data_IF_136564168738
#
_entry.id   IF_136564168738
#
_cell.length_a   1.000
_cell.length_b   1.000
_cell.length_c   1.000
_cell.angle_alpha   90.00
_cell.angle_beta   90.00
_cell.angle_gamma   90.00
#
_symmetry.space_group_name_H-M   'P 1'
#
loop_
_entity.id
_entity.type
_entity.pdbx_description
1 polymer ?
#
# COMPACT_ATOMS: atom_id res chain seq x y z
N UNK A 1 -35.69 -24.83 -22.86
CA UNK A 1 -34.74 -24.29 -22.44
C UNK A 1 -33.52 -24.27 -21.51
N UNK A 2 -32.62 -24.40 -22.14
CA UNK A 2 -31.11 -25.18 -21.77
C UNK A 2 -30.43 -24.19 -20.87
N UNK A 3 -30.12 -24.61 -19.70
CA UNK A 3 -28.86 -23.67 -19.19
C UNK A 3 -27.48 -23.86 -20.18
N UNK A 4 -26.87 -22.39 -19.84
CA UNK A 4 -25.39 -22.31 -20.47
C UNK A 4 -24.28 -22.65 -19.53
N UNK A 5 -23.72 -23.76 -19.69
CA UNK A 5 -22.92 -23.61 -18.36
C UNK A 5 -21.56 -23.14 -19.11
N UNK A 6 -20.94 -22.37 -18.10
CA UNK A 6 -19.50 -21.42 -18.43
C UNK A 6 -18.72 -22.15 -18.40
N UNK A 7 -17.31 -22.21 -18.92
CA UNK A 7 -16.72 -23.01 -18.53
C UNK A 7 -15.19 -22.36 -18.45
N UNK A 8 -14.95 -21.99 -17.40
CA UNK A 8 -13.40 -21.74 -16.88
C UNK A 8 -12.17 -21.70 -17.40
N UNK A 9 -11.79 -20.80 -18.05
CA UNK A 9 -10.45 -20.81 -18.42
C UNK A 9 -9.13 -20.53 -17.51
N UNK A 10 -8.57 -22.02 -16.85
CA UNK A 10 -7.52 -21.73 -16.16
C UNK A 10 -6.32 -21.30 -16.35
N UNK A 11 -5.95 -19.73 -16.57
CA UNK A 11 -4.67 -19.23 -16.42
C UNK A 11 -3.20 -20.20 -15.80
N UNK A 12 -3.10 -21.10 -16.15
CA UNK A 12 -1.37 -21.41 -14.96
C UNK A 12 -0.58 -20.67 -15.40
N UNK A 13 -0.64 -19.41 -14.02
CA UNK A 13 0.79 -19.15 -14.04
C UNK A 13 2.04 -19.82 -13.73
N UNK A 14 3.10 -19.57 -14.62
CA UNK A 14 4.19 -20.50 -14.13
C UNK A 14 4.89 -19.99 -13.42
N UNK A 15 5.44 -20.39 -11.82
CA UNK A 15 6.16 -20.18 -10.78
C UNK A 15 7.50 -20.22 -11.31
N UNK A 16 8.25 -19.57 -12.30
CA UNK A 16 9.52 -19.37 -12.13
C UNK A 16 10.74 -19.39 -10.62
N UNK A 17 11.18 -20.43 -10.62
CA UNK A 17 11.89 -20.70 -9.13
C UNK A 17 13.47 -19.69 -9.37
N UNK A 18 13.96 -18.75 -8.30
CA UNK A 18 14.83 -18.48 -8.43
C UNK A 18 16.09 -19.23 -7.96
N UNK A 19 16.86 -19.31 -8.46
CA UNK A 19 17.98 -20.25 -8.35
C UNK A 19 18.65 -20.10 -6.90
N UNK A 20 19.41 -20.69 -6.36
CA UNK A 20 19.94 -20.79 -5.18
C UNK A 20 21.49 -20.04 -5.42
N UNK A 21 21.86 -18.90 -5.01
CA UNK A 21 22.99 -18.54 -4.98
C UNK A 21 24.33 -18.79 -4.44
N UNK A 22 25.22 -19.20 -5.02
CA UNK A 22 26.24 -20.00 -4.20
C UNK A 22 27.04 -19.60 -2.64
N UNK A 23 26.77 -20.52 -2.15
CA UNK A 23 27.20 -20.46 -0.90
C UNK A 23 28.91 -20.62 -0.86
N UNK A 24 29.72 -18.92 -0.63
CA UNK A 24 30.98 -18.82 -0.64
C UNK A 24 31.36 -19.95 0.55
N UNK A 25 32.05 -20.89 -0.28
CA UNK A 25 33.04 -21.80 0.94
C UNK A 25 34.10 -21.67 1.66
N UNK A 26 34.20 -20.78 2.65
CA UNK A 26 35.05 -20.67 3.79
C UNK A 26 36.02 -21.62 3.65
N UNK A 27 37.25 -21.69 2.61
CA UNK A 27 38.14 -22.82 3.18
C UNK A 27 38.86 -22.51 4.03
N UNK A 28 38.36 -23.58 5.42
CA UNK A 28 39.43 -23.44 6.01
C UNK A 28 40.33 -24.73 5.74
N UNK A 29 41.57 -24.12 5.55
CA UNK A 29 42.84 -24.26 5.64
C UNK A 29 42.88 -25.56 6.37
N UNK A 30 42.65 -27.29 6.08
CA UNK A 30 42.64 -28.15 6.89
C UNK A 30 44.82 -28.48 7.39
N UNK A 31 45.30 -28.27 7.89
CA UNK A 31 47.15 -28.40 7.49
C UNK A 31 47.54 -30.13 7.10
N UNK A 32 47.20 -30.31 6.31
CA UNK A 32 47.70 -31.82 6.42
C UNK A 32 49.07 -32.04 6.57
N UNK A 33 49.12 -32.30 7.29
CA UNK A 33 50.40 -33.18 8.48
C UNK A 33 51.47 -34.03 7.40
N UNK A 34 52.15 -33.69 6.47
CA UNK A 34 52.72 -35.01 5.41
C UNK A 34 53.84 -35.35 6.82
N UNK A 35 53.19 -36.54 7.44
CA UNK A 35 53.97 -37.44 7.75
C UNK A 35 54.61 -38.04 6.55
N UNK A 36 55.96 -37.36 5.64
CA UNK A 36 56.65 -37.96 4.92
C UNK A 36 57.95 -39.19 5.75
N UNK A 37 57.62 -40.10 6.62
CA UNK A 37 58.56 -40.83 6.95
C UNK A 37 59.00 -42.09 5.51
N UNK A 38 59.92 -41.49 4.80
CA UNK A 38 60.35 -42.65 3.91
C UNK A 38 61.36 -43.55 4.57
N UNK A 39 61.17 -44.51 5.35
CA UNK A 39 61.80 -44.91 5.88
C UNK A 39 61.70 -46.93 5.39
N UNK A 40 62.70 -47.21 4.60
CA UNK A 40 62.47 -48.60 3.73
C UNK A 40 62.18 -49.69 5.12
N UNK A 41 60.91 -50.98 4.76
CA UNK A 41 61.56 -51.70 5.58
C UNK A 41 62.89 -52.57 5.81
N UNK A 42 63.72 -52.64 6.89
CA UNK A 42 64.80 -53.52 6.77
C UNK A 42 64.07 -55.19 6.24
N UNK A 43 65.25 -55.46 5.02
CA UNK A 43 65.10 -56.29 4.28
C UNK A 43 65.42 -57.86 5.31
N UNK A 44 64.92 -58.06 6.29
CA UNK A 44 64.72 -58.90 7.36
C UNK A 44 64.07 -60.11 6.66
N UNK A 45 65.48 -60.99 6.09
CA UNK A 45 65.48 -62.58 6.08
C UNK A 45 65.26 -63.19 6.86
N UNK A 46 64.21 -63.48 7.49
CA UNK A 46 63.51 -64.45 8.78
C UNK A 46 62.60 -65.51 7.17
N UNK A 47 63.21 -66.99 7.80
CA UNK A 47 62.51 -67.94 7.66
C UNK A 47 60.96 -67.66 7.60
N UNK A 48 60.61 -68.42 6.08
CA UNK A 48 58.93 -68.35 6.77
C UNK A 48 58.36 -69.98 7.03
N UNK A 49 58.47 -69.31 8.49
CA UNK A 49 57.49 -70.10 9.02
C UNK A 49 56.32 -70.20 8.85
N UNK A 50 55.84 -70.42 7.92
CA UNK A 50 54.14 -70.84 7.44
C UNK A 50 53.81 -71.28 8.37
N UNK A 51 52.87 -70.38 8.54
CA UNK A 51 51.84 -70.72 10.05
C UNK A 51 50.97 -72.00 9.58
N UNK A 52 50.95 -72.92 10.60
CA UNK A 52 50.24 -74.15 10.31
C UNK A 52 48.56 -73.78 9.66
N UNK A 53 48.31 -74.22 8.83
CA UNK A 53 46.99 -73.68 8.18
C UNK A 53 45.39 -73.56 9.21
N UNK A 54 45.64 -74.30 9.93
CA UNK A 54 43.89 -73.96 10.99
C UNK A 54 44.29 -72.51 11.47
N UNK A 55 45.80 -72.28 11.83
CA UNK A 55 46.20 -70.97 12.43
C UNK A 55 45.94 -69.76 11.22
N UNK A 56 45.96 -69.91 10.51
CA UNK A 56 45.49 -68.82 9.23
C UNK A 56 44.09 -68.62 8.99
N UNK A 57 43.45 -70.00 8.72
CA UNK A 57 41.74 -69.84 8.94
C UNK A 57 41.36 -69.26 10.07
N UNK A 58 41.55 -69.59 11.61
CA UNK A 58 41.27 -68.68 12.77
C UNK A 58 41.68 -67.42 12.75
N UNK A 59 42.58 -66.71 11.83
CA UNK A 59 43.05 -65.50 11.77
C UNK A 59 42.41 -65.14 10.82
N UNK A 60 41.76 -65.41 10.09
CA UNK A 60 40.67 -65.26 9.17
C UNK A 60 39.43 -64.87 9.71
N UNK A 61 38.79 -65.80 10.42
CA UNK A 61 37.32 -66.11 11.01
C UNK A 61 37.56 -64.80 12.29
N UNK A 62 38.85 -64.46 12.80
CA UNK A 62 38.52 -63.49 13.78
C UNK A 62 38.52 -62.03 12.94
N UNK A 63 39.09 -61.85 11.81
CA UNK A 63 39.42 -60.34 10.73
C UNK A 63 37.61 -60.73 10.59
N UNK A 64 37.24 -62.07 9.98
CA UNK A 64 35.88 -61.48 9.51
C UNK A 64 34.75 -61.11 10.74
N UNK A 65 34.87 -61.58 11.69
CA UNK A 65 34.24 -61.54 13.10
C UNK A 65 34.50 -59.65 13.48
N UNK A 66 35.96 -59.50 13.39
CA UNK A 66 36.33 -57.94 13.72
C UNK A 66 35.35 -57.04 12.03
N UNK A 67 35.33 -57.44 11.19
CA UNK A 67 34.66 -56.63 10.11
C UNK A 67 33.03 -56.83 10.36
N UNK A 68 32.70 -57.51 10.33
CA UNK A 68 31.14 -57.57 10.40
C UNK A 68 30.67 -56.91 12.02
N UNK A 69 31.79 -56.98 12.88
CA UNK A 69 31.14 -55.65 14.08
C UNK A 69 31.15 -54.44 13.32
N UNK A 70 32.62 -53.97 12.30
CA UNK A 70 32.56 -52.93 12.24
C UNK A 70 31.70 -52.34 11.47
N UNK A 71 31.47 -53.22 10.40
CA UNK A 71 30.03 -53.08 9.89
C UNK A 71 28.81 -52.67 10.10
N UNK A 72 28.35 -53.58 11.62
CA UNK A 72 27.10 -53.08 11.97
C UNK A 72 27.28 -51.83 12.51
N UNK A 73 28.55 -51.40 13.65
CA UNK A 73 28.42 -50.05 13.80
C UNK A 73 28.87 -48.98 13.37
N UNK A 74 29.17 -49.09 11.55
CA UNK A 74 29.06 -48.15 10.57
C UNK A 74 27.23 -48.33 10.22
N UNK A 75 26.82 -49.08 9.83
CA UNK A 75 25.04 -49.48 10.38
C UNK A 75 24.29 -49.23 10.98
N UNK A 76 24.53 -48.56 12.24
CA UNK A 76 23.79 -48.06 13.10
C UNK A 76 24.08 -46.39 13.19
N UNK A 77 25.38 -46.55 12.72
CA UNK A 77 25.89 -44.65 12.74
C UNK A 77 25.33 -44.05 11.67
N UNK A 78 25.00 -44.83 10.41
CA UNK A 78 24.33 -44.36 9.22
C UNK A 78 22.77 -44.26 9.37
N UNK A 79 22.32 -45.19 10.44
CA UNK A 79 20.60 -44.87 10.73
C UNK A 79 20.73 -43.65 11.55
N UNK A 80 21.42 -43.75 12.59
CA UNK A 80 21.23 -42.73 13.60
C UNK A 80 21.47 -41.17 12.49
N UNK A 81 22.50 -41.29 11.88
CA UNK A 81 22.42 -39.67 11.06
C UNK A 81 21.61 -39.44 10.26
N UNK A 82 20.86 -40.67 9.46
CA UNK A 82 19.81 -40.62 8.66
C UNK A 82 18.27 -40.38 9.76
N UNK A 83 18.03 -40.63 10.89
CA UNK A 83 17.45 -40.03 12.07
C UNK A 83 17.18 -38.67 11.80
N UNK A 84 18.57 -38.24 12.31
CA UNK A 84 18.51 -37.10 12.59
C UNK A 84 18.51 -36.24 11.30
N UNK A 85 18.99 -36.41 10.04
CA UNK A 85 18.16 -35.85 8.90
C UNK A 85 16.88 -35.44 8.77
N UNK A 86 16.46 -36.72 8.80
CA UNK A 86 15.05 -36.25 8.47
C UNK A 86 14.20 -35.82 9.97
N UNK A 87 14.78 -35.70 11.00
CA UNK A 87 14.07 -34.22 12.02
C UNK A 87 14.28 -33.48 11.46
N UNK A 88 15.48 -32.79 11.11
CA UNK A 88 16.03 -31.51 10.25
C UNK A 88 15.11 -30.99 9.18
N UNK A 89 14.98 -32.18 8.13
CA UNK A 89 14.06 -31.67 7.09
C UNK A 89 12.24 -31.77 8.14
N UNK A 90 12.22 -32.22 8.60
CA UNK A 90 10.88 -32.16 9.59
C UNK A 90 10.24 -30.58 9.92
N UNK A 91 11.98 -30.35 10.69
CA UNK A 91 11.90 -28.67 11.54
C UNK A 91 11.46 -28.00 10.44
N UNK A 92 12.03 -28.00 9.36
CA UNK A 92 12.75 -26.64 8.15
C UNK A 92 11.09 -26.58 7.40
N UNK A 93 10.53 -27.81 7.58
CA UNK A 93 9.28 -28.02 6.56
C UNK A 93 8.04 -27.30 7.53
N UNK A 94 8.37 -27.67 8.98
CA UNK A 94 7.26 -26.99 9.98
C UNK A 94 7.35 -25.41 10.21
N UNK A 95 8.96 -25.08 10.14
CA UNK A 95 8.88 -23.76 9.92
C UNK A 95 8.33 -22.86 8.48
N UNK A 96 8.65 -23.71 7.82
CA UNK A 96 8.50 -23.01 6.04
C UNK A 96 6.89 -22.90 5.68
N UNK A 97 6.29 -24.06 6.75
CA UNK A 97 4.43 -23.90 6.81
C UNK A 97 4.30 -22.50 7.48
N UNK A 98 5.14 -22.52 8.37
CA UNK A 98 4.67 -21.40 9.59
C UNK A 98 4.69 -20.23 9.13
N UNK A 99 5.78 -20.00 8.33
CA UNK A 99 6.43 -18.44 7.38
C UNK A 99 4.94 -18.49 6.29
N UNK A 100 4.50 -19.67 5.53
CA UNK A 100 3.60 -19.31 4.57
C UNK A 100 2.29 -18.73 4.76
N UNK A 101 1.66 -19.65 6.54
CA UNK A 101 0.23 -19.13 7.29
C UNK A 101 0.56 -17.34 7.64
N UNK A 102 2.07 -16.80 8.01
CA UNK A 102 2.28 -15.67 8.34
C UNK A 102 2.03 -14.58 7.37
N UNK A 103 2.91 -15.07 6.25
CA UNK A 103 2.34 -14.38 4.92
C UNK A 103 0.81 -13.91 4.62
N UNK A 104 0.40 -15.44 4.71
CA UNK A 104 -1.33 -15.40 4.06
C UNK A 104 -2.15 -14.28 5.10
N UNK A 105 -1.83 -14.47 6.54
CA UNK A 105 -2.03 -13.78 7.18
C UNK A 105 -2.07 -12.17 6.89
N UNK A 106 -0.56 -12.00 7.10
CA UNK A 106 -0.32 -10.39 6.17
C UNK A 106 -1.04 -9.85 4.97
N UNK A 107 -1.24 -10.70 4.24
CA UNK A 107 -2.13 -10.21 2.96
C UNK A 107 -3.10 -9.83 2.90
N UNK A 108 -3.60 -10.78 4.08
CA UNK A 108 -5.36 -10.59 4.53
C UNK A 108 -5.64 -9.52 5.60
N UNK A 109 -4.38 -8.67 6.23
CA UNK A 109 -4.86 -8.26 7.12
C UNK A 109 -4.26 -6.91 6.21
N UNK A 110 -3.62 -6.82 5.25
CA UNK A 110 -2.89 -5.66 4.11
C UNK A 110 -4.31 -5.04 3.45
N UNK A 111 -5.32 -6.24 3.06
CA UNK A 111 -6.28 -6.23 2.16
C UNK A 111 -7.51 -5.42 3.60
N UNK A 112 -7.34 -5.55 4.25
CA UNK A 112 -8.54 -5.66 5.51
C UNK A 112 -8.37 -4.00 5.80
N UNK A 113 -7.12 -3.50 5.59
CA UNK A 113 -6.42 -2.46 6.05
C UNK A 113 -6.49 -1.31 4.82
N UNK A 114 -6.89 -1.76 3.55
CA UNK A 114 -7.34 -1.14 2.03
C UNK A 114 -8.83 -1.02 2.63
N UNK A 115 -9.38 -1.69 2.72
CA UNK A 115 -10.75 -1.93 2.84
C UNK A 115 -11.34 -0.96 3.69
N UNK A 116 -11.10 -0.94 5.19
CA UNK A 116 -11.34 -0.22 6.03
C UNK A 116 -10.87 1.33 5.32
N UNK A 117 -9.72 1.86 5.22
CA UNK A 117 -9.52 3.13 4.34
C UNK A 117 -10.25 3.45 2.84
N UNK A 118 -10.41 2.87 2.66
CA UNK A 118 -11.81 2.90 1.31
C UNK A 118 -13.21 3.21 2.11
N UNK A 119 -13.61 2.65 3.13
CA UNK A 119 -14.40 2.63 4.02
C UNK A 119 -14.84 3.79 4.56
N UNK A 120 -13.41 4.52 5.31
CA UNK A 120 -13.61 5.98 6.15
C UNK A 120 -13.41 7.02 4.85
N UNK A 121 -12.81 6.81 3.47
CA UNK A 121 -12.84 7.51 2.44
C UNK A 121 -14.22 7.88 2.06
N UNK A 122 -14.82 6.91 1.98
CA UNK A 122 -16.52 6.84 1.31
C UNK A 122 -17.59 7.95 2.72
N UNK A 123 -17.21 7.09 3.71
CA UNK A 123 -17.87 8.02 4.95
C UNK A 123 -17.27 9.46 5.13
N UNK A 124 -16.92 9.90 4.81
CA UNK A 124 -16.10 11.61 5.07
C UNK A 124 -16.70 11.99 3.54
N UNK A 125 -16.57 11.62 2.59
CA UNK A 125 -17.10 12.00 1.49
C UNK A 125 -19.27 11.94 1.46
N UNK A 126 -19.74 11.42 1.77
CA UNK A 126 -21.09 10.93 2.40
C UNK A 126 -21.13 12.27 3.27
N UNK A 127 -20.63 12.40 4.30
CA UNK A 127 -20.72 13.60 5.40
C UNK A 127 -20.39 14.72 4.22
N UNK A 128 -19.66 15.42 3.68
CA UNK A 128 -19.40 16.43 2.18
C UNK A 128 -20.78 16.70 1.66
N UNK A 129 -21.01 15.24 0.79
CA UNK A 129 -22.25 15.21 0.45
C UNK A 129 -23.69 16.04 1.09
N UNK A 130 -23.53 15.16 2.22
CA UNK A 130 -24.62 16.20 3.21
C UNK A 130 -24.61 17.42 3.65
N UNK A 131 -23.84 18.10 4.10
CA UNK A 131 -23.30 19.37 4.40
C UNK A 131 -23.86 20.05 2.92
N UNK A 132 -22.79 19.48 1.73
CA UNK A 132 -23.05 20.28 0.41
C UNK A 132 -24.96 20.55 0.64
N UNK A 133 -25.52 20.00 0.45
CA UNK A 133 -26.84 19.28 0.45
C UNK A 133 -27.94 20.49 1.20
N UNK A 134 -27.50 20.21 2.57
CA UNK A 134 -28.11 21.15 3.57
C UNK A 134 -27.53 22.44 3.26
N UNK A 135 -26.21 22.96 3.08
CA UNK A 135 -25.60 24.45 2.31
C UNK A 135 -26.76 24.64 1.35
N UNK A 136 -26.83 24.25 0.20
CA UNK A 136 -27.48 24.50 -1.18
C UNK A 136 -29.07 24.43 -0.55
N UNK A 137 -29.83 23.82 0.44
CA UNK A 137 -30.82 24.15 1.15
C UNK A 137 -31.11 25.27 1.67
N UNK A 138 -30.31 25.60 2.43
CA UNK A 138 -30.60 26.65 3.08
C UNK A 138 -30.05 28.05 2.32
N UNK A 139 -29.39 27.99 1.22
CA UNK A 139 -28.95 28.84 -0.08
C UNK A 139 -30.35 29.08 -0.57
N UNK A 140 -30.94 28.39 -0.80
CA UNK A 140 -32.51 28.31 -1.42
C UNK A 140 -33.45 29.06 -0.43
N UNK A 141 -33.83 28.13 0.65
CA UNK A 141 -34.81 29.06 1.48
C UNK A 141 -34.23 30.66 1.76
N UNK A 142 -33.44 30.86 1.47
CA UNK A 142 -32.75 32.62 1.78
C UNK A 142 -33.28 33.02 0.65
N UNK A 143 -32.66 32.54 -0.42
CA UNK A 143 -33.47 33.35 -1.78
C UNK A 143 -34.88 33.13 -1.62
N UNK A 144 -35.66 32.51 -1.45
CA UNK A 144 -37.17 32.05 -1.64
C UNK A 144 -37.71 33.40 -0.16
N UNK A 145 -37.16 33.96 1.21
CA UNK A 145 -37.59 34.75 1.88
C UNK A 145 -37.00 35.69 1.44
N UNK A 146 -36.14 36.09 0.66
CA UNK A 146 -36.00 37.38 -0.35
C UNK A 146 -37.03 37.72 -1.30
N UNK A 147 -37.36 36.87 -2.13
CA UNK A 147 -38.41 36.65 -2.48
C UNK A 147 -39.62 36.94 -2.16
N UNK A 148 -39.82 36.48 -1.49
CA UNK A 148 -41.48 36.99 -0.26
C UNK A 148 -41.48 38.34 0.00
N UNK A 149 -39.68 38.60 0.66
CA UNK A 149 -39.56 40.12 1.23
C UNK A 149 -39.92 41.12 0.12
N UNK A 150 -39.63 40.94 -0.71
CA UNK A 150 -39.21 41.59 -2.39
C UNK A 150 -40.93 41.71 -2.57
N UNK A 151 -41.83 40.86 -2.99
CA UNK A 151 -42.97 40.84 -3.57
C UNK A 151 -43.77 41.35 -2.71
N UNK A 152 -43.88 41.38 -0.64
CA UNK A 152 -44.16 42.02 0.15
C UNK A 152 -44.20 43.70 0.06
N UNK A 153 -43.08 43.62 -0.27
CA UNK A 153 -42.86 45.25 -0.50
C UNK A 153 -43.26 45.68 -1.84
N UNK A 154 -43.31 45.29 -3.28
CA UNK A 154 -44.29 45.40 -3.89
C UNK A 154 -45.57 45.56 -3.83
N UNK A 155 -46.32 44.69 -3.12
CA UNK A 155 -47.84 44.85 -3.03
C UNK A 155 -48.15 45.82 -1.94
N UNK A 156 -47.37 46.06 -1.07
CA UNK A 156 -47.16 47.34 -0.22
C UNK A 156 -47.39 48.61 -0.74
N UNK A 157 -46.17 48.44 -1.46
CA UNK A 157 -46.12 49.98 -2.72
C UNK A 157 -47.46 50.10 -3.93
N UNK A 158 -48.30 49.30 -4.19
CA UNK A 158 -48.68 48.96 -5.24
C UNK A 158 -50.44 49.37 -4.50
N UNK A 159 -50.89 48.95 -3.82
CA UNK A 159 -52.09 49.44 -2.82
C UNK A 159 -51.64 50.58 -2.41
N UNK A 160 -52.80 51.67 -3.04
CA UNK A 160 -53.25 52.90 -2.54
C UNK A 160 -53.89 53.53 -1.82
N UNK A 161 -54.96 52.57 -1.12
CA UNK A 161 -55.38 52.56 -0.04
C UNK A 161 -54.54 52.70 1.61
N UNK A 162 -54.77 53.33 2.55
CA UNK A 162 -54.21 52.97 3.70
C UNK A 162 -54.80 52.21 4.63
N UNK A 163 -56.40 51.95 4.22
CA UNK A 163 -56.93 50.73 4.82
C UNK A 163 -56.03 49.37 4.52
N UNK A 164 -55.69 49.04 2.92
CA UNK A 164 -55.28 48.03 2.67
C UNK A 164 -53.88 47.86 2.81
N UNK A 165 -53.08 48.44 3.33
CA UNK A 165 -51.95 48.74 3.21
C UNK A 165 -51.95 48.29 4.76
N UNK A 166 -52.32 48.37 6.04
CA UNK A 166 -52.36 48.27 6.80
C UNK A 166 -53.18 46.60 6.89
N UNK A 167 -54.52 46.30 6.46
CA UNK A 167 -54.38 45.35 6.22
C UNK A 167 -53.41 44.00 5.68
N UNK A 168 -52.69 44.49 4.86
CA UNK A 168 -51.43 43.45 4.54
C UNK A 168 -50.34 43.46 5.51
N UNK A 169 -50.00 44.98 6.40
CA UNK A 169 -49.07 44.79 7.62
C UNK A 169 -49.68 43.87 8.76
N UNK A 170 -51.51 43.30 8.87
CA UNK A 170 -51.69 42.61 10.10
C UNK A 170 -51.79 41.32 9.63
N UNK A 171 -51.43 41.16 7.90
CA UNK A 171 -51.63 39.97 7.44
C UNK A 171 -50.18 39.17 7.73
N UNK A 172 -49.24 39.94 7.28
CA UNK A 172 -47.52 39.47 7.36
C UNK A 172 -47.52 39.60 8.73
N UNK A 173 -47.64 40.14 9.94
CA UNK A 173 -47.55 40.11 11.25
C UNK A 173 -48.00 38.50 11.54
N UNK A 174 -49.07 38.52 11.19
CA UNK A 174 -49.45 36.96 11.39
C UNK A 174 -49.28 35.95 11.21
N UNK A 175 -48.92 36.25 9.47
CA UNK A 175 -47.67 35.09 8.95
C UNK A 175 -46.05 35.14 9.91
N UNK A 176 -45.58 36.13 10.04
CA UNK A 176 -44.33 35.99 11.01
C UNK A 176 -44.78 35.16 12.39
N UNK A 177 -45.65 35.81 12.80
CA UNK A 177 -45.98 34.84 14.19
C UNK A 177 -46.03 33.21 13.97
N UNK A 178 -47.03 32.93 12.96
CA UNK A 178 -46.94 31.87 13.11
C UNK A 178 -45.66 30.94 12.42
N UNK A 179 -45.14 31.42 11.86
CA UNK A 179 -43.27 31.59 11.35
C UNK A 179 -42.17 30.50 12.37
N UNK A 180 -42.50 32.13 13.07
CA UNK A 180 -41.17 32.42 14.18
C UNK A 180 -41.75 32.29 15.37
N UNK A 181 -42.95 32.24 15.68
CA UNK A 181 -43.58 32.24 17.17
C UNK A 181 -43.10 33.39 17.86
N UNK A 182 -42.88 34.53 17.27
CA UNK A 182 -42.54 35.91 17.88
C UNK A 182 -42.91 37.09 17.32
N UNK A 183 -43.48 37.70 17.77
CA UNK A 183 -44.23 39.11 17.30
C UNK A 183 -42.77 40.23 17.33
N UNK A 184 -42.05 39.67 18.07
CA UNK A 184 -40.60 40.84 18.19
C UNK A 184 -40.32 41.74 16.52
N UNK A 185 -39.53 42.36 16.53
CA UNK A 185 -39.01 42.55 15.49
C UNK A 185 -38.12 42.13 15.14
N UNK A 186 -37.42 41.66 14.07
CA UNK A 186 -35.97 40.85 14.21
C UNK A 186 -34.98 41.45 14.48
N UNK A 187 -34.39 40.95 15.35
CA UNK A 187 -33.16 41.80 15.73
C UNK A 187 -31.75 42.63 14.50
N UNK A 188 -31.58 43.43 15.23
CA UNK A 188 -30.55 44.31 14.28
C UNK A 188 -29.69 43.58 14.10
N UNK A 189 -28.90 43.30 12.85
CA UNK A 189 -27.84 42.35 12.51
C UNK A 189 -26.76 42.93 13.33
N UNK A 190 -26.27 41.40 14.07
CA UNK A 190 -24.45 42.14 14.62
C UNK A 190 -24.06 42.59 13.83
N UNK A 191 -22.80 43.40 13.64
CA UNK A 191 -21.56 44.18 13.13
C UNK A 191 -20.98 42.82 12.87
N UNK A 192 -20.46 42.84 10.98
CA UNK A 192 -19.95 41.84 10.65
C UNK A 192 -18.67 41.84 11.01
N UNK A 193 -18.05 40.75 11.40
CA UNK A 193 -16.48 41.43 11.90
C UNK A 193 -15.74 40.99 11.25
N UNK A 194 -15.29 42.34 11.65
CA UNK A 194 -14.06 43.17 11.00
C UNK A 194 -12.64 41.71 10.78
N UNK A 195 -12.28 41.89 9.29
CA UNK A 195 -11.26 41.05 9.55
C UNK A 195 -10.42 41.25 10.29
N UNK A 196 -9.79 40.40 11.96
CA UNK A 196 -8.45 40.61 12.39
C UNK A 196 -7.87 40.23 11.70
N UNK A 197 -6.88 41.50 11.81
CA UNK A 197 -5.48 41.53 11.11
C UNK A 197 -4.74 40.55 11.96
N UNK A 198 -4.19 39.13 10.78
CA UNK A 198 -3.45 38.00 11.79
C UNK A 198 -2.41 38.76 12.28
N UNK A 199 -1.58 38.89 13.93
CA UNK A 199 -0.41 39.18 13.78
C UNK A 199 0.67 39.11 13.10
N UNK A 200 1.41 39.47 12.60
CA UNK A 200 2.59 39.73 12.17
C UNK A 200 4.00 38.53 13.04
N UNK A 201 4.10 37.28 12.86
CA UNK A 201 5.16 36.80 14.04
C UNK A 201 6.21 37.44 13.23
N UNK A 202 6.85 37.90 14.15
CA UNK A 202 8.54 37.96 14.05
C UNK A 202 9.23 36.86 14.03
N UNK A 203 10.12 36.67 13.37
CA UNK A 203 10.91 35.66 13.05
C UNK A 203 11.70 35.46 14.61
N UNK A 204 11.81 34.98 15.05
CA UNK A 204 12.54 34.70 16.44
C UNK A 204 14.36 34.47 15.81
N UNK A 205 15.52 34.90 16.37
CA UNK A 205 16.66 34.64 16.12
C UNK A 205 17.14 33.60 16.99
N UNK A 206 16.77 31.96 15.92
CA UNK A 206 17.39 30.82 17.02
C UNK A 206 18.70 31.12 16.78
N UNK A 207 19.58 31.33 18.22
CA UNK A 207 20.82 31.44 18.67
C UNK A 207 21.33 29.72 18.69
N UNK A 208 22.34 30.13 18.45
CA UNK A 208 23.54 29.13 17.81
C UNK A 208 23.39 28.01 19.30
N UNK A 209 23.36 26.76 19.17
CA UNK A 209 23.66 25.76 20.03
C UNK A 209 24.08 24.52 19.68
N UNK A 210 25.77 24.76 19.55
CA UNK A 210 26.61 23.33 19.46
C UNK A 210 26.47 22.54 20.11
N UNK A 211 25.68 21.80 19.72
CA UNK A 211 25.68 19.86 20.15
C UNK A 211 26.48 18.79 19.65
N UNK A 212 27.16 18.82 20.00
CA UNK A 212 28.20 17.15 19.39
C UNK A 212 27.38 15.98 19.51
N UNK A 213 27.00 15.44 18.25
CA UNK A 213 27.02 13.96 18.36
C UNK A 213 26.23 12.90 19.27
N UNK A 214 25.22 12.45 19.06
CA UNK A 214 25.22 11.02 19.04
C UNK A 214 24.11 10.67 18.10
N UNK A 215 24.85 9.43 17.15
CA UNK A 215 24.00 8.56 16.52
C UNK A 215 23.15 7.96 16.53
N UNK A 216 21.42 8.26 16.76
CA UNK A 216 20.60 7.34 16.68
C UNK A 216 19.27 8.09 16.13
N UNK A 217 18.76 6.87 15.22
CA UNK A 217 17.42 6.73 14.39
C UNK A 217 15.96 7.69 15.35
N UNK A 218 15.47 8.55 14.60
CA UNK A 218 13.99 8.85 14.84
C UNK A 218 13.59 9.44 13.45
N UNK A 219 12.04 8.84 12.77
CA UNK A 219 11.36 9.34 12.48
C UNK A 219 11.08 10.29 12.37
N UNK A 220 11.31 11.11 12.19
CA UNK A 220 10.77 12.99 12.23
C UNK A 220 9.96 12.80 10.84
N UNK A 221 8.28 12.47 11.10
CA UNK A 221 7.14 13.09 10.27
C UNK A 221 8.07 14.51 9.66
N UNK A 222 8.25 14.62 8.47
CA UNK A 222 8.25 15.92 7.64
C UNK A 222 6.76 16.04 6.83
N UNK A 223 6.36 16.93 7.72
CA UNK A 223 5.27 17.81 7.08
C UNK A 223 5.51 18.30 5.99
N UNK A 224 4.82 18.06 4.86
CA UNK A 224 5.16 19.25 3.80
C UNK A 224 4.90 20.36 3.89
N UNK A 225 6.46 21.26 4.03
CA UNK A 225 5.53 22.91 4.07
C UNK A 225 5.76 23.58 2.85
N UNK A 226 4.73 24.39 3.07
CA UNK A 226 3.89 25.00 1.83
C UNK A 226 4.96 25.75 1.13
N UNK A 227 5.38 25.42 0.11
CA UNK A 227 6.40 26.96 -0.19
C UNK A 227 5.22 27.88 -1.23
N UNK A 228 4.99 28.80 -0.22
CA UNK A 228 4.25 30.05 -0.71
C UNK A 228 5.74 30.60 -1.72
N UNK A 229 5.10 30.08 -2.91
CA UNK A 229 5.89 31.00 -4.19
C UNK A 229 4.66 32.07 -4.39
N UNK A 230 4.56 33.07 -4.42
CA UNK A 230 3.97 33.95 -5.20
C UNK A 230 4.60 34.10 -6.61
N UNK A 231 3.33 33.77 -7.31
CA UNK A 231 3.05 34.08 -9.09
C UNK A 231 1.91 34.45 -9.31
N UNK A 232 1.95 36.04 -9.63
CA UNK A 232 0.34 35.94 -9.93
C UNK A 232 0.04 35.34 -11.23
N UNK A 233 -1.12 34.80 -11.51
CA UNK A 233 -1.51 34.10 -12.84
C UNK A 233 -2.75 35.04 -13.67
N UNK A 234 -2.11 35.94 -14.28
CA UNK A 234 -2.79 36.44 -14.72
C UNK A 234 -3.67 35.80 -16.23
N UNK A 235 -4.91 35.40 -16.24
CA UNK A 235 -5.22 34.74 -17.03
C UNK A 235 -4.74 35.70 -18.27
N UNK A 236 -4.06 34.80 -19.60
CA UNK A 236 -4.30 35.08 -21.08
C UNK A 236 -5.43 35.13 -21.30
N UNK A 237 -5.91 36.64 -21.79
CA UNK A 237 -7.43 36.57 -22.95
C UNK A 237 -7.27 35.91 -24.11
N UNK A 238 -7.82 34.87 -24.03
CA UNK A 238 -8.28 34.16 -25.43
C UNK A 238 -8.87 35.39 -26.27
N UNK A 239 -8.53 35.29 -27.34
CA UNK A 239 -9.76 35.98 -28.23
C UNK A 239 -10.67 34.99 -28.85
N UNK A 240 -11.97 35.75 -28.38
CA UNK A 240 -13.25 35.17 -28.90
C UNK A 240 -12.96 35.00 -31.00
N UNK A 241 -12.87 33.75 -30.91
CA UNK A 241 -13.56 33.79 -32.53
C UNK A 241 -14.81 33.68 -32.39
N UNK A 242 -15.73 34.64 -32.71
CA UNK A 242 -16.84 34.59 -33.46
C UNK A 242 -17.22 34.04 -35.03
N UNK A 243 -17.32 33.07 -34.64
CA UNK A 243 -18.25 32.54 -36.10
C UNK A 243 -19.42 32.45 -36.16
N UNK A 244 -20.20 33.76 -36.66
CA UNK A 244 -21.58 33.40 -37.44
C UNK A 244 -21.81 31.88 -37.11
N UNK A 245 -22.86 31.43 -36.73
CA UNK A 245 -24.75 32.25 -37.35
C UNK A 245 -25.14 31.16 -38.13
N UNK A 246 -26.34 31.28 -37.55
CA UNK A 246 -27.62 30.41 -38.58
C UNK A 246 -28.05 28.21 -38.85
N UNK A 247 -28.81 28.39 -37.83
CA UNK A 247 -29.71 27.53 -38.06
C UNK A 247 -29.99 26.05 -38.99
N UNK A 248 -30.36 25.29 -38.02
CA UNK A 248 -31.52 24.29 -38.08
C UNK A 248 -31.06 23.04 -37.30
N UNK A 249 -32.12 22.00 -37.50
CA UNK A 249 -32.52 21.20 -36.80
C UNK A 249 -32.25 19.92 -37.49
N UNK A 250 -31.77 18.64 -37.21
CA UNK A 250 -31.66 17.45 -37.98
C UNK A 250 -31.36 16.34 -37.33
N UNK A 251 -32.18 15.77 -36.92
CA UNK A 251 -32.06 13.99 -36.90
C UNK A 251 -30.31 13.30 -36.76
N UNK A 252 -30.93 12.17 -35.55
CA UNK A 252 -29.97 11.03 -35.61
C UNK A 252 -29.04 10.95 -35.87
N UNK A 253 -27.75 10.14 -35.71
CA UNK A 253 -27.22 9.37 -35.88
C UNK A 253 -26.56 8.31 -34.54
N UNK A 254 -26.47 7.11 -34.04
CA UNK A 254 -25.52 6.14 -33.39
C UNK A 254 -24.21 6.56 -33.69
N UNK A 255 -23.39 6.72 -33.31
CA UNK A 255 -21.94 6.59 -33.56
C UNK A 255 -21.27 5.62 -32.86
N UNK A 256 -20.76 4.67 -33.02
CA UNK A 256 -20.37 3.54 -32.35
C UNK A 256 -19.09 4.08 -32.09
N UNK A 257 -18.93 3.94 -30.44
CA UNK A 257 -17.43 4.43 -30.17
C UNK A 257 -16.37 3.18 -30.77
N UNK A 258 -14.92 3.93 -31.13
CA UNK A 258 -14.30 3.03 -31.28
C UNK A 258 -13.48 2.41 -29.72
N UNK A 259 -13.11 0.94 -29.92
CA UNK A 259 -12.99 0.48 -29.14
C UNK A 259 -11.18 0.50 -28.92
N UNK A 260 -10.78 0.88 -27.78
CA UNK A 260 -9.08 1.38 -28.11
C UNK A 260 -8.51 0.26 -27.59
N UNK A 261 -8.05 -0.45 -28.59
CA UNK A 261 -6.95 -1.55 -28.09
C UNK A 261 -5.53 -0.85 -28.29
N UNK A 262 -4.71 -0.83 -27.40
CA UNK A 262 -3.26 -0.64 -27.59
C UNK A 262 -2.52 0.16 -26.40
N UNK A 263 -2.13 -0.37 -24.95
CA UNK A 263 -1.32 0.08 -23.82
C UNK A 263 0.07 -1.10 -23.52
N UNK A 264 0.50 -1.34 -24.54
CA UNK A 264 1.58 -2.14 -24.09
C UNK A 264 2.66 -1.74 -23.61
N UNK A 265 3.15 -2.12 -22.16
CA UNK A 265 4.29 -1.06 -21.42
C UNK A 265 5.54 -1.31 -22.32
N UNK A 266 5.97 -0.09 -23.03
CA UNK A 266 7.37 -0.20 -23.13
C UNK A 266 8.78 -0.53 -22.21
N UNK A 267 9.39 -1.96 -22.50
CA UNK A 267 10.26 -2.43 -21.69
C UNK A 267 11.88 -1.66 -22.34
N UNK A 268 12.11 -0.66 -21.28
CA UNK A 268 13.28 -0.09 -21.39
C UNK A 268 14.48 -0.73 -21.18
N UNK A 269 14.95 -1.84 -21.97
CA UNK A 269 16.15 -2.77 -21.27
C UNK A 269 17.54 -1.41 -21.04
N UNK A 270 17.67 -0.85 -20.70
CA UNK A 270 19.09 -0.37 -20.18
C UNK A 270 19.84 -1.20 -19.92
N UNK A 271 21.01 -2.45 -20.30
CA UNK A 271 22.13 -2.82 -19.79
C UNK A 271 23.02 -2.81 -21.04
N UNK A 272 23.51 -2.16 -21.70
CA UNK A 272 24.91 -1.76 -21.88
C UNK A 272 25.89 -2.32 -20.80
N UNK A 273 26.39 -3.48 -21.49
CA UNK A 273 27.60 -4.55 -21.16
C UNK A 273 29.03 -3.83 -21.04
N UNK A 274 29.47 -3.49 -20.00
CA UNK A 274 30.80 -3.17 -19.45
C UNK A 274 32.11 -4.47 -19.33
N UNK A 275 32.35 -5.01 -20.18
CA UNK A 275 33.37 -6.45 -20.27
C UNK A 275 35.19 -5.07 -19.98
N UNK A 276 35.76 -5.46 -19.11
CA UNK A 276 36.81 -5.08 -18.83
C UNK A 276 37.91 -6.45 -19.20
N UNK A 277 38.69 -6.23 -20.32
CA UNK A 277 40.10 -6.99 -20.03
C UNK A 277 40.71 -7.64 -19.01
#
# INVERSE_FOLDING_TARGET
MAPRQHTAAHTRKTVTTPAPRASVHRVTKARMRTCSSSDPPPSSSSSSTTLPLWEQVRALELANATMALESAALRDRIASLNHKLDQRRHYTSVIQGDQMRALENKVALEKQLVDARAAAAAERRARDDEMRTLRAQLAHDKLESRIHRCAAQVAYQTLTGPAERDMLLRILKRCRRAFTDSDAPPPPRPPSPEPALQPELKPEDDADDDDDGDENEDWVLRTPSKRQGNMPRTPVSMPRVSLFGSTAPGVCREDSTPRREGLRPRRNNAGSNGSPC
#
